data_IF_644859765181
#
_entry.id   IF_644859765181
#
_cell.length_a   1.000
_cell.length_b   1.000
_cell.length_c   1.000
_cell.angle_alpha   90.00
_cell.angle_beta   90.00
_cell.angle_gamma   90.00
#
_symmetry.space_group_name_H-M   'P 1'
#
loop_
_entity.id
_entity.type
_entity.pdbx_description
1 polymer ?
#
# COMPACT_ATOMS: atom_id res chain seq x y z
N UNK A 1 16.50 22.03 -2.49
CA UNK A 1 15.49 21.34 -1.59
C UNK A 1 16.01 21.33 -0.14
N UNK A 2 15.04 21.92 0.57
CA UNK A 2 14.94 22.22 2.11
C UNK A 2 15.25 20.84 2.56
N UNK A 3 16.73 20.75 3.33
CA UNK A 3 17.01 19.70 3.90
C UNK A 3 16.35 19.07 5.55
N UNK A 4 15.43 18.12 5.19
CA UNK A 4 14.79 18.09 6.64
C UNK A 4 15.57 17.61 7.44
N UNK A 5 15.99 18.34 8.68
CA UNK A 5 17.01 17.69 9.57
C UNK A 5 16.45 16.94 10.52
N UNK A 6 15.83 15.63 10.11
CA UNK A 6 15.56 14.76 11.21
C UNK A 6 16.44 13.94 11.89
N UNK A 7 16.07 13.73 12.97
CA UNK A 7 16.58 12.98 14.12
C UNK A 7 16.65 11.69 13.59
N UNK A 8 18.06 10.50 13.97
CA UNK A 8 18.17 9.36 13.64
C UNK A 8 17.03 9.00 13.71
N UNK A 9 16.07 8.77 15.29
CA UNK A 9 14.91 8.10 15.87
C UNK A 9 13.78 8.42 14.62
N UNK A 10 13.62 9.86 14.37
CA UNK A 10 12.65 10.03 12.90
C UNK A 10 12.62 9.15 11.88
N UNK A 11 14.14 9.35 11.32
CA UNK A 11 14.52 8.37 9.97
C UNK A 11 14.25 6.94 10.25
N UNK A 12 14.27 6.31 11.52
CA UNK A 12 14.17 4.54 11.47
C UNK A 12 13.13 4.42 11.48
N UNK A 13 12.14 5.40 12.39
CA UNK A 13 10.40 5.28 11.97
C UNK A 13 9.75 5.05 10.85
N UNK A 14 9.96 6.42 10.50
CA UNK A 14 10.27 6.32 8.78
C UNK A 14 10.55 5.37 7.84
N UNK A 15 11.67 4.42 8.27
CA UNK A 15 11.88 3.16 7.66
C UNK A 15 11.39 2.47 7.60
N UNK A 16 10.34 2.09 8.99
CA UNK A 16 10.03 0.96 9.19
C UNK A 16 8.39 1.29 8.78
N UNK A 17 7.90 2.44 8.73
CA UNK A 17 6.84 2.93 7.85
C UNK A 17 6.77 2.41 6.25
N UNK A 18 8.20 3.14 5.90
CA UNK A 18 7.59 2.63 4.38
C UNK A 18 8.24 0.81 4.43
N UNK A 19 9.13 -0.14 5.15
CA UNK A 19 8.72 -1.37 5.21
C UNK A 19 7.52 -1.98 5.49
N UNK A 20 6.53 -1.45 5.84
CA UNK A 20 5.19 -1.65 5.77
C UNK A 20 4.43 -1.82 4.85
N UNK A 21 4.59 -0.04 4.47
CA UNK A 21 3.66 0.27 3.24
C UNK A 21 3.98 -0.44 2.26
N UNK A 22 5.30 -0.57 1.33
CA UNK A 22 6.06 -1.63 0.43
C UNK A 22 4.89 -2.64 0.13
N UNK A 23 5.09 -3.83 1.08
CA UNK A 23 4.01 -4.90 0.62
C UNK A 23 2.59 -4.85 0.44
N UNK A 24 2.43 -3.85 1.35
CA UNK A 24 0.45 -3.41 1.40
C UNK A 24 -0.28 -2.75 -0.17
N UNK A 25 1.03 -1.81 -0.56
CA UNK A 25 1.16 -0.99 -1.88
C UNK A 25 1.17 -2.28 -3.35
N UNK A 26 2.17 -3.16 -2.74
CA UNK A 26 2.41 -4.58 -4.00
C UNK A 26 0.71 -5.61 -3.66
N UNK A 27 0.50 -5.87 -2.65
CA UNK A 27 -0.85 -6.49 -2.38
C UNK A 27 -2.23 -5.61 -3.63
N UNK A 28 -2.15 -4.47 -3.33
CA UNK A 28 -3.29 -2.94 -3.54
C UNK A 28 -3.04 -3.05 -5.04
N UNK A 29 -1.85 -3.21 -5.69
CA UNK A 29 -1.03 -3.08 -6.93
C UNK A 29 -1.76 -4.67 -7.59
N UNK A 30 -1.71 -5.93 -7.04
CA UNK A 30 -1.56 -7.30 -7.16
C UNK A 30 -3.40 -7.28 -7.61
N UNK A 31 -3.77 -6.48 -6.22
CA UNK A 31 -5.32 -7.03 -6.60
C UNK A 31 -5.85 -6.31 -8.02
N UNK A 32 -5.57 -4.86 -8.17
CA UNK A 32 -6.00 -4.23 -9.73
C UNK A 32 -5.52 -4.95 -10.57
N UNK A 33 -4.27 -5.19 -10.79
CA UNK A 33 -3.56 -5.92 -12.21
C UNK A 33 -4.20 -7.12 -12.37
N UNK A 34 -5.15 -8.03 -11.19
CA UNK A 34 -5.92 -9.13 -11.57
C UNK A 34 -7.31 -8.74 -11.62
N UNK A 35 -8.04 -7.59 -11.79
CA UNK A 35 -9.29 -7.08 -12.57
C UNK A 35 -9.29 -7.55 -13.63
N UNK A 36 -10.54 -8.11 -13.55
CA UNK A 36 -10.83 -8.77 -14.61
C UNK A 36 -11.07 -7.70 -16.01
N UNK A 37 -11.03 -6.66 -15.83
CA UNK A 37 -10.67 -5.86 -16.90
C UNK A 37 -9.66 -5.12 -17.67
N UNK A 38 -8.69 -5.74 -16.95
CA UNK A 38 -7.11 -5.91 -17.25
C UNK A 38 -6.71 -6.87 -17.60
N UNK A 39 -7.24 -8.12 -17.94
CA UNK A 39 -6.86 -9.13 -18.29
C UNK A 39 -7.15 -9.79 -19.86
N UNK A 40 -6.04 -9.49 -20.46
CA UNK A 40 -6.14 -10.26 -22.23
C UNK A 40 -6.35 -11.89 -21.92
N UNK A 41 -7.44 -12.38 -22.47
CA UNK A 41 -8.04 -13.66 -22.73
C UNK A 41 -7.09 -14.67 -23.18
N UNK A 42 -6.10 -15.14 -22.46
CA UNK A 42 -5.23 -16.94 -22.28
C UNK A 42 -5.63 -17.58 -21.15
N UNK A 43 -5.82 -18.38 -21.25
CA UNK A 43 -5.94 -19.63 -20.56
C UNK A 43 -5.90 -19.66 -18.99
N UNK A 44 -4.49 -18.50 -18.56
CA UNK A 44 -4.09 -18.79 -17.44
C UNK A 44 -4.94 -17.58 -17.10
N UNK A 45 -5.71 -16.10 -18.01
CA UNK A 45 -6.42 -14.91 -17.24
C UNK A 45 -7.98 -15.82 -17.31
N UNK A 46 -8.53 -17.03 -17.78
CA UNK A 46 -9.36 -17.61 -17.49
C UNK A 46 -9.60 -18.33 -16.27
N UNK A 47 -8.62 -18.22 -15.83
CA UNK A 47 -8.50 -19.62 -14.32
C UNK A 47 -8.11 -18.34 -13.43
N UNK A 48 -7.42 -17.13 -13.53
CA UNK A 48 -7.56 -16.08 -13.00
C UNK A 48 -8.74 -15.09 -12.97
N UNK A 49 -9.51 -15.08 -13.71
CA UNK A 49 -10.95 -14.45 -13.52
C UNK A 49 -12.18 -15.36 -13.06
N UNK A 50 -11.84 -16.44 -13.12
CA UNK A 50 -12.68 -17.56 -12.20
C UNK A 50 -11.97 -17.52 -10.64
N UNK A 51 -10.65 -17.43 -10.37
CA UNK A 51 -10.92 -17.37 -8.84
C UNK A 51 -10.98 -15.72 -8.65
N UNK A 52 -10.64 -14.94 -9.01
CA UNK A 52 -11.24 -13.28 -8.87
C UNK A 52 -12.67 -13.31 -8.81
N UNK A 53 -13.22 -14.18 -9.64
CA UNK A 53 -14.52 -13.86 -9.16
C UNK A 53 -15.31 -14.81 -7.75
N UNK A 54 -14.68 -15.97 -7.37
CA UNK A 54 -15.22 -16.55 -6.28
C UNK A 54 -14.56 -16.23 -4.84
N UNK A 55 -13.57 -14.91 -5.13
CA UNK A 55 -12.89 -14.42 -4.34
C UNK A 55 -13.12 -12.94 -4.00
N UNK A 56 -13.53 -12.41 -4.62
CA UNK A 56 -13.79 -10.99 -5.10
C UNK A 56 -15.25 -10.24 -3.45
N UNK A 57 -15.82 -10.97 -3.00
CA UNK A 57 -16.21 -10.59 -1.61
C UNK A 57 -15.76 -10.10 -0.49
N UNK A 58 -14.20 -11.13 -0.37
CA UNK A 58 -12.93 -10.58 0.21
C UNK A 58 -12.02 -9.63 -0.07
N UNK A 59 -11.64 -9.91 -1.70
CA UNK A 59 -10.11 -9.39 -1.84
C UNK A 59 -10.92 -7.78 -2.33
N UNK A 60 -11.85 -7.45 -2.76
CA UNK A 60 -12.24 -6.17 -2.76
C UNK A 60 -12.26 -4.80 -1.19
N UNK A 61 -12.63 -5.82 -0.20
CA UNK A 61 -12.58 -5.02 1.38
C UNK A 61 -11.80 -4.98 1.99
N UNK A 62 -10.46 -6.11 1.33
CA UNK A 62 -9.03 -6.25 1.68
C UNK A 62 -8.27 -5.15 1.31
N UNK A 63 -8.54 -5.01 -0.39
CA UNK A 63 -8.10 -3.48 -1.16
C UNK A 63 -8.31 -2.74 -0.41
N UNK A 64 -9.42 -1.86 0.10
CA UNK A 64 -9.91 -0.99 0.75
C UNK A 64 -9.45 -0.98 2.00
N UNK A 65 -9.03 -1.89 2.89
CA UNK A 65 -8.68 -1.72 4.13
C UNK A 65 -7.09 -1.62 3.97
N UNK A 66 -6.25 -1.85 3.16
CA UNK A 66 -5.08 -1.33 2.58
C UNK A 66 -4.75 -0.28 2.27
N UNK A 67 -5.75 0.14 1.65
CA UNK A 67 -5.21 1.56 1.19
C UNK A 67 -5.78 2.57 2.48
N UNK A 68 -6.87 2.63 3.22
CA UNK A 68 -6.86 2.92 4.44
C UNK A 68 -5.47 2.95 5.06
N UNK A 69 -5.28 2.00 5.60
CA UNK A 69 -3.72 1.79 6.15
C UNK A 69 -2.54 2.33 5.56
N UNK A 70 -2.44 2.79 4.42
CA UNK A 70 -1.43 3.02 3.45
C UNK A 70 -1.52 4.48 3.64
N UNK A 71 -2.99 5.35 3.62
CA UNK A 71 -3.56 6.55 4.46
C UNK A 71 -2.90 7.09 5.98
N UNK A 72 -3.51 5.97 6.24
CA UNK A 72 -2.62 6.21 8.00
C UNK A 72 -1.22 6.25 8.35
N UNK A 73 -0.88 5.35 7.38
CA UNK A 73 0.97 5.68 6.98
C UNK A 73 1.37 6.99 6.48
N UNK A 74 0.81 6.72 5.61
CA UNK A 74 1.04 8.71 4.83
C UNK A 74 1.25 9.41 5.96
N UNK A 75 -0.39 9.72 6.19
CA UNK A 75 -0.85 10.62 7.31
C UNK A 75 0.25 10.80 8.42
N UNK A 76 0.80 9.33 9.03
CA UNK A 76 1.50 9.30 10.18
C UNK A 76 3.13 9.69 9.62
N UNK A 77 3.41 9.58 8.87
CA UNK A 77 4.39 10.30 7.94
C UNK A 77 4.91 11.00 7.69
N UNK A 78 4.09 11.80 7.43
CA UNK A 78 3.81 13.38 7.04
C UNK A 78 3.57 14.01 8.72
N UNK A 79 3.26 13.51 9.78
CA UNK A 79 3.28 13.76 11.10
C UNK A 79 4.62 14.02 11.13
N UNK A 80 5.33 12.99 11.29
CA UNK A 80 6.29 13.16 11.35
C UNK A 80 7.45 13.60 11.25
N UNK A 81 7.49 13.91 10.14
CA UNK A 81 8.10 15.17 9.11
C UNK A 81 7.84 16.19 9.62
N UNK A 82 6.86 16.69 9.66
CA UNK A 82 6.15 18.16 10.36
C UNK A 82 6.32 18.48 11.34
N UNK A 83 6.59 17.46 12.88
CA UNK A 83 6.68 17.43 13.96
C UNK A 83 8.04 18.28 14.29
N UNK A 84 7.64 19.42 14.98
CA UNK A 84 9.11 20.05 15.25
C UNK A 84 10.16 19.15 16.12
N UNK A 85 10.53 19.21 15.97
CA UNK A 85 12.04 18.04 16.34
C UNK A 85 12.12 18.60 18.25
N UNK A 86 11.68 18.29 18.45
CA UNK A 86 12.18 17.98 20.32
C UNK A 86 13.72 18.79 20.27
N UNK A 87 13.69 20.13 20.87
CA UNK A 87 14.80 20.31 21.19
C UNK A 87 15.22 20.09 22.25
#
# INVERSE_FOLDING_TARGET
>A
MKKFNLTKKKKVWLFILLLIALPLLAIVINIQLNQPEHMNADYVGLWKSRWHEENKDWLYPLKNICLVILAGIAGSGLMIVFSKGER
#
